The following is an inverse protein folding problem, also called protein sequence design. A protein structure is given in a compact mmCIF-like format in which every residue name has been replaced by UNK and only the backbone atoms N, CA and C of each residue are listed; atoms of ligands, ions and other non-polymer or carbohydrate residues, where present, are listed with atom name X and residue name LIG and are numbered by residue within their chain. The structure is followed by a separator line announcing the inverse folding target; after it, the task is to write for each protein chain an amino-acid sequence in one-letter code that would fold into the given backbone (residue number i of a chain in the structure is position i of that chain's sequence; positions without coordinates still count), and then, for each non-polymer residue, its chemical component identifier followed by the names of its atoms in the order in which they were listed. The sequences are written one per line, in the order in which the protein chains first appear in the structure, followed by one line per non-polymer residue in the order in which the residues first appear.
data_IF_051234984455
#
_entry.id   IF_051234984455
#
_cell.length_a   1.000
_cell.length_b   1.000
_cell.length_c   1.000
_cell.angle_alpha   90.00
_cell.angle_beta   90.00
_cell.angle_gamma   90.00
#
_symmetry.space_group_name_H-M   'P 1'
#
loop_
_entity.id
_entity.type
_entity.pdbx_description
1 polymer ?
#
# COMPACT_ATOMS: atom_id res chain seq x y z
N UNK A 1 -17.33 -10.29 -7.69
CA UNK A 1 -15.88 -9.64 -7.12
C UNK A 1 -15.27 -9.28 -8.11
N UNK A 2 -14.23 -8.13 -7.59
CA UNK A 2 -13.72 -7.41 -8.14
C UNK A 2 -12.44 -7.57 -8.26
N UNK A 3 -11.12 -7.50 -9.18
CA UNK A 3 -9.99 -7.98 -9.19
C UNK A 3 -9.10 -6.47 -9.51
N UNK A 4 -8.20 -6.75 -8.22
CA UNK A 4 -6.78 -5.51 -8.28
C UNK A 4 -5.79 -6.06 -8.65
N UNK A 5 -5.18 -5.17 -8.63
CA UNK A 5 -3.78 -5.11 -8.70
C UNK A 5 -3.23 -4.74 -7.43
N UNK A 6 -2.10 -4.84 -6.77
CA UNK A 6 -1.17 -3.91 -5.64
C UNK A 6 -0.05 -4.45 -6.19
N UNK A 7 0.69 -2.91 -5.76
CA UNK A 7 1.95 -2.77 -6.41
C UNK A 7 2.06 -2.07 -4.51
N UNK A 8 3.33 -3.12 -4.37
CA UNK A 8 3.63 -2.90 -2.68
C UNK A 8 5.54 -2.22 -3.34
N UNK A 9 5.81 -1.49 -2.91
CA UNK A 9 6.82 -0.65 -3.01
C UNK A 9 7.79 -0.81 -1.13
N UNK A 10 8.81 -1.01 -1.19
CA UNK A 10 9.28 -0.94 -0.05
C UNK A 10 10.54 -0.16 0.19
N UNK A 11 10.27 0.88 0.59
CA UNK A 11 11.31 1.92 1.06
C UNK A 11 12.66 1.89 1.97
N UNK A 12 13.88 1.61 1.78
CA UNK A 12 14.99 1.30 2.44
C UNK A 12 15.60 2.46 2.99
N UNK A 13 15.25 2.85 3.81
CA UNK A 13 15.96 3.80 4.51
C UNK A 13 17.68 4.17 5.36
N UNK A 14 17.99 3.10 4.79
CA UNK A 14 19.31 2.84 4.98
C UNK A 14 20.81 3.90 4.06
N UNK A 15 21.23 4.71 4.56
CA UNK A 15 21.99 5.70 3.73
C UNK A 15 23.01 5.03 2.84
N UNK A 16 23.23 5.20 2.09
CA UNK A 16 23.84 4.70 0.70
C UNK A 16 23.25 3.70 -0.07
N UNK A 17 22.10 3.16 0.53
CA UNK A 17 21.53 2.09 -0.26
C UNK A 17 20.08 3.05 -0.70
N UNK A 18 19.92 2.99 -2.13
CA UNK A 18 18.82 3.08 -2.50
C UNK A 18 17.99 2.23 -3.33
N UNK A 19 17.64 0.94 -2.67
CA UNK A 19 17.42 0.09 -3.34
C UNK A 19 15.86 -0.19 -2.93
N UNK A 20 14.87 -0.08 -4.02
CA UNK A 20 13.27 -0.56 -3.70
C UNK A 20 12.77 -1.53 -4.35
N UNK A 21 12.38 -2.36 -3.39
CA UNK A 21 11.38 -3.54 -3.32
C UNK A 21 10.51 -2.96 -4.03
N UNK A 22 9.69 -3.53 -4.86
CA UNK A 22 8.58 -3.78 -5.91
C UNK A 22 7.98 -4.82 -5.77
N UNK A 23 6.91 -5.57 -5.28
CA UNK A 23 5.86 -6.68 -5.28
C UNK A 23 4.59 -6.16 -6.06
N UNK A 24 4.36 -6.96 -6.89
CA UNK A 24 2.86 -7.13 -7.75
C UNK A 24 2.22 -8.37 -7.23
N UNK A 25 1.08 -7.94 -7.10
CA UNK A 25 0.35 -8.70 -6.51
C UNK A 25 -1.16 -8.60 -7.37
N UNK A 26 -1.89 -10.05 -7.73
CA UNK A 26 -3.62 -10.14 -8.13
C UNK A 26 -3.96 -10.42 -7.23
N UNK A 27 -5.17 -9.48 -6.44
CA UNK A 27 -6.10 -10.12 -5.34
C UNK A 27 -7.52 -9.54 -6.00
N UNK A 28 -8.57 -10.67 -5.11
CA UNK A 28 -9.77 -10.09 -5.25
C UNK A 28 -10.60 -10.07 -4.30
N UNK A 29 -11.03 -8.64 -4.25
CA UNK A 29 -12.23 -8.33 -3.36
C UNK A 29 -13.55 -8.48 -3.89
N UNK A 30 -14.33 -8.33 -2.36
CA UNK A 30 -15.73 -7.87 -3.04
C UNK A 30 -16.02 -6.69 -3.38
N UNK A 31 -16.52 -6.45 -4.38
CA UNK A 31 -16.97 -4.69 -4.60
C UNK A 31 -17.75 -3.80 -3.17
N UNK A 32 -17.05 -2.61 -3.17
CA UNK A 32 -17.33 -1.57 -2.52
C UNK A 32 -16.54 -1.94 -1.28
N UNK A 33 -15.46 -2.96 -0.79
CA UNK A 33 -14.59 -2.93 0.06
C UNK A 33 -13.61 -2.16 0.04
N UNK A 34 -12.91 -1.54 1.45
CA UNK A 34 -12.62 -0.55 2.47
C UNK A 34 -11.23 -0.84 2.42
N UNK A 35 -10.58 -0.67 0.98
CA UNK A 35 -9.20 -0.44 0.95
C UNK A 35 -8.16 -0.02 1.84
N UNK A 36 -8.79 1.25 2.40
CA UNK A 36 -7.79 1.24 2.97
C UNK A 36 -7.91 0.39 4.88
N UNK A 37 -8.77 0.25 4.91
CA UNK A 37 -9.24 -0.98 6.27
C UNK A 37 -8.50 -2.41 5.88
N UNK A 38 -8.13 -2.80 4.67
CA UNK A 38 -7.75 -3.54 4.30
C UNK A 38 -6.22 -3.65 4.74
N UNK A 39 -5.65 -2.23 4.03
CA UNK A 39 -4.16 -1.89 4.39
C UNK A 39 -3.93 -1.62 5.88
N UNK A 40 -4.81 -0.83 6.53
CA UNK A 40 -4.94 -0.64 7.92
C UNK A 40 -4.17 -2.19 8.64
N UNK A 41 -5.35 -3.38 8.16
CA UNK A 41 -5.46 -4.04 8.82
C UNK A 41 -4.51 -5.13 9.21
N UNK A 42 -3.38 -5.23 7.87
CA UNK A 42 -2.27 -5.80 7.74
C UNK A 42 -1.08 -5.20 8.61
N UNK A 43 -1.38 -3.82 9.20
CA UNK A 43 -0.37 -3.24 10.09
C UNK A 43 -0.87 -2.81 11.17
N UNK A 44 -1.65 -3.61 11.78
CA UNK A 44 -2.25 -3.56 13.11
C UNK A 44 -1.42 -3.55 14.29
N UNK A 45 -0.60 -4.08 14.73
CA UNK A 45 0.44 -4.38 15.30
C UNK A 45 1.47 -3.59 15.79
N UNK A 46 1.79 -2.68 14.23
CA UNK A 46 2.67 -1.79 14.28
C UNK A 46 2.61 -0.36 15.11
N UNK A 47 3.59 0.21 15.59
CA UNK A 47 3.75 1.26 16.08
C UNK A 47 3.43 2.15 15.85
N UNK A 48 3.06 3.50 15.82
CA UNK A 48 3.38 4.52 15.29
C UNK A 48 2.59 4.47 13.81
N UNK A 49 2.16 4.20 13.21
CA UNK A 49 1.24 3.57 12.28
C UNK A 49 0.85 4.77 11.95
N UNK A 50 1.09 5.49 10.11
CA UNK A 50 0.51 6.63 9.74
C UNK A 50 0.32 5.87 8.30
N UNK A 51 -0.76 6.56 7.75
CA UNK A 51 -1.48 6.09 6.48
C UNK A 51 -2.42 7.12 5.75
N UNK A 52 -1.61 7.75 4.89
CA UNK A 52 -1.89 8.69 3.78
C UNK A 52 -2.49 7.94 2.44
N UNK A 53 -3.59 8.88 2.16
CA UNK A 53 -4.42 8.32 0.83
C UNK A 53 -4.58 9.44 0.01
N UNK A 54 -4.28 8.99 -1.05
CA UNK A 54 -4.68 9.37 -2.19
C UNK A 54 -4.88 9.02 -3.76
N UNK A 55 -5.77 9.23 -4.02
CA UNK A 55 -6.95 9.24 -5.29
C UNK A 55 -6.34 9.38 -6.72
N UNK A 56 -5.87 8.65 -7.29
CA UNK A 56 -5.61 9.29 -8.41
C UNK A 56 -6.40 9.66 -9.72
N UNK A 57 -6.31 10.04 -10.55
CA UNK A 57 -7.19 10.65 -11.87
C UNK A 57 -7.37 9.47 -12.50
N UNK A 58 -6.83 8.56 -12.96
CA UNK A 58 -6.90 6.90 -13.07
C UNK A 58 -7.77 5.92 -12.70
N UNK A 59 -8.13 6.46 -11.44
CA UNK A 59 -8.85 5.22 -10.70
C UNK A 59 -8.38 4.87 -10.17
N UNK A 60 -6.77 4.64 -9.67
CA UNK A 60 -6.36 3.95 -8.64
C UNK A 60 -6.11 4.91 -7.03
N UNK A 61 -5.89 3.89 -6.10
CA UNK A 61 -5.32 4.71 -4.83
C UNK A 61 -3.73 4.32 -4.70
N UNK A 62 -3.59 5.06 -3.90
CA UNK A 62 -2.43 5.20 -3.27
C UNK A 62 -2.34 5.16 -1.88
N UNK A 63 -1.48 4.08 -0.88
CA UNK A 63 -1.66 4.33 0.22
C UNK A 63 -0.57 4.05 0.78
N UNK A 64 0.19 5.58 1.34
CA UNK A 64 1.55 5.69 1.80
C UNK A 64 1.52 5.27 3.36
N UNK A 65 2.05 4.23 3.85
CA UNK A 65 1.89 3.90 4.98
C UNK A 65 3.60 3.64 5.54
N UNK A 66 3.27 4.25 6.47
CA UNK A 66 4.64 4.83 7.69
C UNK A 66 4.55 4.47 8.85
N UNK A 67 5.57 3.43 9.24
CA UNK A 67 5.73 3.22 10.68
C UNK A 67 6.87 3.70 11.03
N UNK A 68 7.24 3.36 12.63
CA UNK A 68 8.50 3.87 12.97
C UNK A 68 10.04 3.68 12.03
N UNK A 69 10.02 2.52 11.47
CA UNK A 69 11.12 2.21 10.75
C UNK A 69 11.36 1.80 9.30
N UNK A 70 9.83 2.30 8.59
CA UNK A 70 9.93 1.87 6.90
C UNK A 70 8.68 2.83 6.74
N UNK A 71 9.02 2.70 5.57
CA UNK A 71 7.67 3.37 4.10
C UNK A 71 7.87 2.32 3.10
N UNK A 72 6.48 2.12 3.47
CA UNK A 72 6.11 1.16 2.36
C UNK A 72 4.37 2.46 1.74
N UNK A 73 4.69 1.81 0.34
CA UNK A 73 3.51 2.41 -0.81
C UNK A 73 2.84 1.39 -1.27
N UNK A 74 1.94 1.14 -1.08
CA UNK A 74 0.47 0.26 -1.69
C UNK A 74 -0.21 1.26 -2.99
N UNK A 75 -0.05 0.68 -4.08
CA UNK A 75 -0.81 1.35 -5.04
C UNK A 75 -1.77 0.71 -5.69
N UNK A 76 -3.08 0.54 -5.41
CA UNK A 76 -4.28 -0.56 -5.89
C UNK A 76 -4.87 0.01 -6.91
N UNK A 77 -4.92 -0.66 -8.08
CA UNK A 77 -6.07 -0.64 -9.11
C UNK A 77 -6.38 -1.47 -9.44
N UNK A 78 -7.90 -1.37 -10.17
CA UNK A 78 -8.92 -2.04 -10.46
C UNK A 78 -8.61 -2.41 -11.84
N UNK A 79 -8.19 -3.73 -12.16
CA UNK A 79 -8.42 -4.03 -13.65
C UNK A 79 -9.81 -3.95 -14.61
#
# INVERSE_FOLDING_TARGET
MAEYEVIREMFNLCPGNQMRDIFIEEVELPEGADLEAIVRNKFKAEEELKIERTDKEDGSVVFDVMTASIHQRYTISRF
#
